data_IF_946791121191
#
_entry.id   IF_946791121191
#
_cell.length_a   1.000
_cell.length_b   1.000
_cell.length_c   1.000
_cell.angle_alpha   90.00
_cell.angle_beta   90.00
_cell.angle_gamma   90.00
#
_symmetry.space_group_name_H-M   'P 1'
#
loop_
_entity.id
_entity.type
_entity.pdbx_description
1 polymer ?
#
# COMPACT_ATOMS: atom_id res chain seq x y z
N UNK A 1 -13.47 -2.27 -11.19
CA UNK A 1 -12.92 -0.87 -11.16
C UNK A 1 -12.67 0.03 -12.37
N UNK A 2 -12.17 1.18 -12.61
CA UNK A 2 -12.07 1.67 -13.55
C UNK A 2 -11.15 2.49 -13.56
N UNK A 3 -9.70 2.77 -14.16
CA UNK A 3 -8.78 3.51 -14.43
C UNK A 3 -9.45 5.24 -13.56
N UNK A 4 -9.91 5.75 -14.29
CA UNK A 4 -10.84 6.76 -14.05
C UNK A 4 -11.53 6.87 -12.76
N UNK A 5 -12.01 6.11 -11.97
CA UNK A 5 -12.85 6.18 -10.55
C UNK A 5 -11.86 5.60 -9.22
N UNK A 6 -10.77 5.18 -9.49
CA UNK A 6 -10.09 3.95 -8.44
C UNK A 6 -8.36 5.00 -8.53
N UNK A 7 -7.72 5.19 -7.33
CA UNK A 7 -6.13 5.34 -7.14
C UNK A 7 -5.91 4.73 -6.48
N UNK A 8 -4.75 4.13 -6.34
CA UNK A 8 -3.54 3.65 -6.06
C UNK A 8 -2.96 3.75 -5.01
N UNK A 9 -2.79 3.11 -3.97
CA UNK A 9 -1.70 3.56 -2.55
C UNK A 9 -0.64 2.38 -2.35
N UNK A 10 0.63 2.81 -2.84
CA UNK A 10 1.32 1.89 -2.14
C UNK A 10 2.25 2.25 -0.74
N UNK A 11 1.58 0.98 0.28
CA UNK A 11 2.25 1.20 1.94
C UNK A 11 3.34 0.64 2.03
N UNK A 12 4.27 1.41 2.37
CA UNK A 12 5.77 0.64 3.05
C UNK A 12 6.10 -0.61 2.23
N UNK A 13 6.99 -0.70 0.72
CA UNK A 13 7.60 -1.05 0.07
C UNK A 13 8.76 -0.64 0.12
N UNK A 14 9.22 -1.13 2.00
CA UNK A 14 10.83 -1.03 1.94
C UNK A 14 11.61 -2.60 1.82
N UNK A 15 12.58 -2.69 1.87
CA UNK A 15 13.30 -3.62 2.16
C UNK A 15 14.08 -4.45 3.50
N UNK A 16 13.86 -3.43 4.43
CA UNK A 16 13.85 -4.02 5.72
C UNK A 16 12.29 -4.59 5.99
N UNK A 17 11.27 -4.26 5.96
CA UNK A 17 10.01 -4.65 5.77
C UNK A 17 9.62 -5.88 5.39
N UNK A 18 10.25 -5.49 4.14
CA UNK A 18 10.06 -6.90 3.14
C UNK A 18 10.94 -8.20 3.56
N UNK A 19 12.26 -7.85 4.80
CA UNK A 19 13.02 -9.11 5.10
C UNK A 19 11.93 -9.93 6.23
N UNK A 20 10.55 -9.21 6.67
CA UNK A 20 9.90 -9.55 7.58
C UNK A 20 8.80 -11.01 7.06
N UNK A 21 8.66 -10.64 5.66
CA UNK A 21 7.40 -11.05 5.04
C UNK A 21 8.06 -12.78 4.45
N UNK A 22 6.95 -13.52 5.31
CA UNK A 22 6.95 -15.22 4.59
C UNK A 22 5.43 -15.63 4.47
N UNK A 23 4.55 -14.42 3.92
CA UNK A 23 3.35 -15.33 3.19
C UNK A 23 3.60 -15.36 1.65
N UNK A 24 4.65 -14.64 1.39
CA UNK A 24 4.51 -14.82 -0.35
C UNK A 24 6.65 -14.81 -0.59
N UNK A 25 7.17 -15.44 -1.92
CA UNK A 25 8.59 -14.94 -2.29
C UNK A 25 8.51 -13.98 -2.20
N UNK A 26 9.60 -13.22 -1.25
CA UNK A 26 9.98 -12.03 -1.61
C UNK A 26 10.42 -11.49 -2.64
N UNK A 27 11.25 -12.07 -4.27
CA UNK A 27 11.33 -11.81 -5.25
C UNK A 27 9.89 -11.78 -6.03
N UNK A 28 9.15 -12.60 -5.71
CA UNK A 28 7.66 -12.34 -6.47
C UNK A 28 6.78 -12.11 -5.87
N UNK A 29 6.70 -10.81 -4.59
CA UNK A 29 6.50 -9.36 -3.83
C UNK A 29 6.98 -8.56 -4.58
N UNK A 30 8.63 -8.01 -4.82
CA UNK A 30 8.33 -7.26 -5.69
C UNK A 30 8.49 -7.32 -6.86
N UNK A 31 8.43 -8.28 -7.62
CA UNK A 31 7.68 -8.35 -9.13
C UNK A 31 6.08 -7.96 -8.97
N UNK A 32 5.67 -8.47 -8.57
CA UNK A 32 4.25 -7.87 -8.54
C UNK A 32 4.09 -6.57 -8.21
N UNK A 33 4.45 -5.92 -7.14
CA UNK A 33 4.65 -4.91 -6.56
C UNK A 33 5.30 -3.90 -8.30
N UNK A 34 6.27 -4.11 -8.48
CA UNK A 34 6.38 -3.07 -9.26
C UNK A 34 5.52 -3.64 -11.09
N UNK A 35 5.21 -4.61 -10.81
CA UNK A 35 3.90 -4.84 -11.91
C UNK A 35 3.00 -4.20 -12.05
N UNK A 36 2.39 -4.16 -10.68
CA UNK A 36 1.05 -3.45 -10.49
C UNK A 36 1.27 -1.76 -10.63
N UNK A 37 2.39 -1.14 -10.16
CA UNK A 37 3.02 -0.10 -10.47
C UNK A 37 3.28 0.25 -11.77
N UNK A 38 3.63 -0.15 -12.92
CA UNK A 38 3.82 -0.35 -14.40
C UNK A 38 2.17 -0.10 -14.76
N UNK A 39 1.09 -1.17 -14.37
CA UNK A 39 -0.09 -0.51 -14.93
C UNK A 39 -0.69 0.08 -14.34
N UNK A 40 -0.37 0.93 -13.08
CA UNK A 40 -1.32 2.23 -13.02
C UNK A 40 -0.36 3.45 -13.36
N UNK A 41 0.72 3.25 -13.72
CA UNK A 41 1.18 4.06 -14.99
C UNK A 41 0.52 4.11 -15.96
N UNK A 42 0.69 2.85 -16.91
CA UNK A 42 0.31 2.71 -17.98
C UNK A 42 -1.59 3.18 -18.15
N UNK A 43 -2.48 3.30 -17.32
CA UNK A 43 -3.21 3.73 -16.75
C UNK A 43 -3.65 5.32 -16.43
N UNK A 44 -2.73 5.80 -16.07
CA UNK A 44 -2.83 6.85 -15.53
C UNK A 44 -3.73 7.05 -13.78
N UNK A 45 -3.14 6.02 -13.14
CA UNK A 45 -4.27 5.66 -11.93
C UNK A 45 -3.50 6.56 -11.35
N UNK A 46 -4.02 7.77 -10.47
CA UNK A 46 -3.47 8.09 -9.64
C UNK A 46 -2.80 7.73 -8.23
N UNK A 47 -1.77 7.51 -8.08
CA UNK A 47 -0.51 6.52 -7.48
C UNK A 47 0.08 7.35 -5.90
N UNK A 48 -0.33 6.69 -4.39
CA UNK A 48 0.52 7.36 -3.71
C UNK A 48 1.33 6.54 -2.82
N UNK A 49 2.67 6.46 -2.94
CA UNK A 49 3.81 6.22 -2.07
C UNK A 49 3.82 6.83 -0.63
N UNK A 50 3.78 6.11 0.26
CA UNK A 50 4.06 5.79 1.99
C UNK A 50 5.22 5.45 2.21
N UNK A 51 5.55 5.47 3.42
CA UNK A 51 7.30 5.56 3.52
C UNK A 51 6.69 5.23 5.44
N UNK A 52 7.17 4.95 6.08
CA UNK A 52 7.60 4.92 7.57
C UNK A 52 8.93 4.31 8.21
N UNK A 53 9.36 4.85 8.94
CA UNK A 53 10.84 5.05 9.31
C UNK A 53 12.09 4.67 8.20
N UNK A 54 11.96 5.79 7.42
CA UNK A 54 12.93 5.44 6.37
C UNK A 54 14.32 5.45 6.33
N UNK A 55 14.58 6.36 7.43
CA UNK A 55 15.52 6.50 7.99
C UNK A 55 16.34 5.81 9.19
N UNK A 56 15.59 5.08 9.78
CA UNK A 56 15.38 4.34 10.88
C UNK A 56 15.44 2.67 10.34
N UNK A 57 15.08 2.07 10.80
CA UNK A 57 14.59 0.22 10.77
C UNK A 57 14.01 -0.11 9.49
N UNK A 58 13.33 0.34 8.79
CA UNK A 58 12.51 -0.03 7.60
C UNK A 58 13.44 0.57 5.88
N UNK A 59 14.08 1.60 6.02
CA UNK A 59 15.08 1.81 5.24
C UNK A 59 14.20 2.64 3.91
N UNK A 60 14.68 2.80 2.58
CA UNK A 60 13.74 3.53 1.78
C UNK A 60 13.12 2.74 0.66
N UNK A 61 12.33 3.41 -0.23
CA UNK A 61 11.41 2.52 -0.94
C UNK A 61 12.30 1.78 -2.22
N UNK A 62 11.25 0.21 -2.58
CA UNK A 62 12.28 -0.20 -3.40
C UNK A 62 12.55 1.05 -4.62
N UNK A 63 13.90 0.88 -5.59
CA UNK A 63 14.66 1.99 -6.25
C UNK A 63 13.40 1.25 -7.62
N UNK A 64 13.14 0.04 -7.68
CA UNK A 64 12.51 -0.36 -8.98
C UNK A 64 10.88 0.34 -8.84
N UNK A 65 10.05 0.46 -7.55
CA UNK A 65 9.29 1.43 -7.78
C UNK A 65 9.16 2.65 -8.01
N UNK A 66 10.28 2.90 -7.42
CA UNK A 66 10.60 4.47 -7.41
C UNK A 66 11.31 5.32 -8.97
N UNK A 67 11.43 4.15 -9.86
CA UNK A 67 11.57 3.78 -11.33
C UNK A 67 10.34 3.77 -12.08
N UNK A 68 9.60 3.58 -11.55
CA UNK A 68 8.12 3.78 -12.38
C UNK A 68 7.78 5.17 -12.11
N UNK A 69 7.96 6.16 -11.16
CA UNK A 69 7.30 7.01 -11.28
C UNK A 69 9.06 7.80 -10.70
N UNK A 70 9.68 8.45 -11.41
CA UNK A 70 10.98 9.18 -10.98
C UNK A 70 10.74 10.61 -10.77
N UNK A 71 9.40 11.11 -10.59
CA UNK A 71 9.36 12.98 -10.04
C UNK A 71 8.35 12.41 -8.55
N UNK A 72 8.04 11.35 -8.29
CA UNK A 72 6.84 11.26 -7.20
C UNK A 72 7.59 11.29 -5.63
N UNK A 73 7.19 12.19 -4.85
CA UNK A 73 7.58 12.01 -3.56
C UNK A 73 6.99 10.92 -2.57
N UNK A 74 7.53 10.21 -2.07
CA UNK A 74 7.06 9.30 -0.83
C UNK A 74 6.66 10.31 0.12
N UNK A 75 5.37 9.75 0.79
CA UNK A 75 5.17 10.46 2.50
C UNK A 75 5.17 9.92 3.10
N UNK A 76 6.61 10.02 3.62
CA UNK A 76 7.07 9.60 5.16
C UNK A 76 6.33 9.79 6.44
N UNK A 77 6.20 8.91 7.07
CA UNK A 77 4.96 8.97 8.05
C UNK A 77 5.73 8.12 9.55
N UNK A 78 5.63 8.23 11.09
CA UNK A 78 5.90 7.56 11.95
C UNK A 78 4.54 6.72 12.50
N UNK A 79 3.57 6.88 12.36
CA UNK A 79 2.72 5.95 12.49
C UNK A 79 2.67 4.98 11.81
N UNK A 80 2.26 3.29 11.90
CA UNK A 80 1.93 1.89 11.16
C UNK A 80 0.74 2.16 10.58
N UNK A 81 -0.12 2.90 11.27
CA UNK A 81 -1.12 3.17 10.15
C UNK A 81 -1.36 4.09 9.07
N UNK A 82 -1.14 4.34 8.12
CA UNK A 82 -1.45 5.20 7.01
C UNK A 82 -2.62 6.08 7.52
N UNK A 83 -3.31 5.61 7.29
CA UNK A 83 -4.73 6.83 7.83
C UNK A 83 -4.06 7.94 8.62
N UNK A 84 -3.30 7.62 9.86
CA UNK A 84 -3.30 8.43 11.15
C UNK A 84 -2.67 9.69 10.23
N UNK A 85 -2.14 9.72 9.31
CA UNK A 85 -1.06 11.09 8.95
C UNK A 85 -2.19 11.76 7.78
N UNK A 86 -2.13 12.85 8.15
CA UNK A 86 -3.23 14.04 7.42
C UNK A 86 -2.38 14.12 6.04
N UNK A 87 -1.17 13.74 5.82
CA UNK A 87 -0.82 14.12 4.52
C UNK A 87 -1.32 13.21 3.28
N UNK A 88 -1.67 11.66 3.79
CA UNK A 88 -1.98 10.87 3.45
C UNK A 88 -3.25 10.94 2.88
N UNK A 89 -3.85 11.31 3.94
CA UNK A 89 -5.44 11.62 3.57
C UNK A 89 -5.42 12.78 2.85
N UNK A 90 -5.00 14.14 2.56
CA UNK A 90 -5.16 15.05 1.95
C UNK A 90 -4.81 14.87 0.57
N UNK A 91 -3.61 13.49 0.01
CA UNK A 91 -3.57 12.78 -1.00
C UNK A 91 -4.28 12.04 -1.78
N UNK A 92 -4.80 11.05 -0.65
CA UNK A 92 -5.97 10.42 -1.47
C UNK A 92 -7.39 11.20 -1.62
N UNK A 93 -7.64 12.42 -0.72
CA UNK A 93 -9.09 13.29 -1.28
C UNK A 93 -8.97 13.59 -2.19
N UNK A 94 -7.40 14.69 -2.78
CA UNK A 94 -6.97 15.49 -4.05
C UNK A 94 -6.86 14.77 -4.91
N UNK A 95 -6.79 13.40 -5.05
CA UNK A 95 -7.42 12.57 -6.27
C UNK A 95 -8.83 12.37 -6.50
N UNK A 96 -9.86 12.35 -5.57
CA UNK A 96 -11.00 12.47 -5.76
C UNK A 96 -11.72 11.21 -6.09
N UNK A 97 -11.38 10.39 -6.05
CA UNK A 97 -11.65 8.63 -6.30
C UNK A 97 -12.03 8.01 -4.79
N UNK A 98 -13.18 7.37 -5.00
CA UNK A 98 -13.66 6.96 -3.73
C UNK A 98 -12.67 5.24 -3.74
N UNK A 99 -12.10 4.47 -4.77
CA UNK A 99 -12.10 2.99 -4.92
C UNK A 99 -9.99 3.58 -4.63
N UNK A 100 -9.98 2.90 -3.96
CA UNK A 100 -8.36 2.85 -3.38
C UNK A 100 -8.05 1.18 -3.61
N UNK A 101 -6.91 0.94 -4.93
CA UNK A 101 -6.74 0.11 -4.26
C UNK A 101 -4.99 0.10 -3.46
N UNK A 102 -4.40 -1.09 -3.03
CA UNK A 102 -3.97 -1.10 -1.88
C UNK A 102 -3.27 -2.27 -1.84
N UNK A 103 -1.90 -1.83 -2.23
CA UNK A 103 -0.48 -2.63 -2.21
C UNK A 103 0.13 -2.37 -0.98
N UNK A 104 0.76 -3.37 0.37
CA UNK A 104 1.47 -2.90 1.10
C UNK A 104 1.95 -3.90 2.12
N UNK A 105 3.06 -3.62 3.12
CA UNK A 105 3.67 -4.39 4.29
C UNK A 105 3.65 -3.67 5.55
N UNK A 106 3.20 -4.37 6.58
CA UNK A 106 2.69 -5.24 6.50
C UNK A 106 1.17 -6.06 6.04
N UNK A 107 0.82 -6.59 6.14
CA UNK A 107 -0.81 -7.70 5.69
C UNK A 107 -1.71 -7.13 6.93
N UNK A 108 -1.39 -7.64 8.35
CA UNK A 108 -1.93 -7.33 9.67
C UNK A 108 -1.66 -6.53 10.04
N UNK A 109 -1.10 -5.22 9.51
CA UNK A 109 -0.65 -4.14 10.49
C UNK A 109 -0.98 -3.46 9.28
N UNK A 110 0.00 -2.59 8.98
CA UNK A 110 -0.14 -1.11 8.06
C UNK A 110 -1.34 -1.09 7.13
N UNK A 111 -1.56 -2.13 5.97
CA UNK A 111 -2.61 -2.49 5.41
C UNK A 111 -4.29 -2.97 5.77
N UNK A 112 -4.22 -3.66 6.98
CA UNK A 112 -5.61 -4.04 7.79
C UNK A 112 -5.52 -2.84 8.49
N UNK A 113 -4.70 -1.82 9.27
CA UNK A 113 -4.83 -0.69 10.02
C UNK A 113 -5.82 0.50 8.71
N UNK A 114 -4.83 0.79 8.12
CA UNK A 114 -5.01 1.65 6.79
C UNK A 114 -6.74 1.45 6.14
N UNK A 115 -7.06 0.05 6.09
CA UNK A 115 -8.27 0.05 5.46
C UNK A 115 -9.05 0.17 5.89
N UNK A 116 -9.55 -0.16 7.31
CA UNK A 116 -10.58 -0.12 8.32
C UNK A 116 -10.73 1.24 8.23
N UNK A 117 -9.71 2.15 8.64
CA UNK A 117 -9.75 3.77 9.17
C UNK A 117 -9.96 4.23 7.92
N UNK A 118 -9.85 4.13 7.09
CA UNK A 118 -9.73 4.85 5.46
C UNK A 118 -11.45 4.11 4.73
N UNK A 119 -11.78 3.33 5.04
CA UNK A 119 -13.28 2.97 4.85
C UNK A 119 -14.08 3.37 5.83
N UNK A 120 -14.01 3.13 7.29
CA UNK A 120 -14.97 3.80 8.55
C UNK A 120 -15.07 5.01 8.51
N UNK A 121 -14.13 6.17 8.21
CA UNK A 121 -13.32 7.64 8.45
C UNK A 121 -13.54 8.43 6.79
N UNK A 122 -13.23 7.81 6.01
CA UNK A 122 -12.49 8.33 4.80
C UNK A 122 -14.02 7.92 3.37
N UNK A 123 -14.73 7.26 3.89
CA UNK A 123 -15.95 6.40 3.17
C UNK A 123 -15.17 6.18 1.97
N UNK A 124 -14.01 5.80 2.03
CA UNK A 124 -13.25 4.75 0.47
C UNK A 124 -13.96 3.35 0.78
N UNK A 125 -13.81 2.68 -0.84
CA UNK A 125 -13.95 1.40 -1.30
C UNK A 125 -12.28 1.36 -0.65
N UNK A 126 -11.99 0.09 -0.50
CA UNK A 126 -10.73 -0.51 -0.70
C UNK A 126 -10.45 -2.13 -0.93
N UNK A 127 -9.66 -1.89 -2.01
CA UNK A 127 -9.16 -3.31 -2.99
C UNK A 127 -7.75 -4.05 -3.13
N UNK A 128 -7.63 -4.38 -1.90
CA UNK A 128 -6.41 -4.96 -1.71
C UNK A 128 -5.92 -5.86 -2.63
N UNK A 129 -4.74 -5.76 -3.21
CA UNK A 129 -3.82 -6.67 -4.04
C UNK A 129 -2.93 -7.51 -3.32
N UNK A 130 -3.41 -8.83 -3.29
CA UNK A 130 -3.13 -9.64 -2.33
C UNK A 130 -1.94 -9.91 -2.63
N UNK A 131 -1.45 -10.67 -4.17
CA UNK A 131 -0.01 -10.97 -4.14
C UNK A 131 1.14 -9.47 -4.55
N UNK A 132 0.75 -8.68 -4.67
CA UNK A 132 1.27 -7.45 -4.23
C UNK A 132 1.52 -6.97 -2.68
N UNK A 133 1.03 -7.68 -1.71
CA UNK A 133 0.88 -7.67 -0.05
C UNK A 133 1.69 -8.47 0.42
N UNK A 134 2.19 -8.41 1.81
CA UNK A 134 3.17 -9.63 2.34
C UNK A 134 2.57 -9.43 4.21
N UNK A 135 2.43 -10.41 4.54
CA UNK A 135 2.50 -10.66 6.50
C UNK A 135 3.28 -11.47 6.67
N UNK A 136 4.00 -11.73 7.90
CA UNK A 136 5.02 -11.98 8.67
C UNK A 136 4.76 -13.33 8.76
N UNK A 137 3.55 -14.00 8.58
CA UNK A 137 3.10 -15.42 8.05
C UNK A 137 1.97 -15.83 7.55
N UNK A 138 1.94 -16.78 6.71
CA UNK A 138 0.85 -17.01 5.89
C UNK A 138 -0.43 -16.74 6.81
N UNK A 139 -0.46 -17.28 8.31
CA UNK A 139 -1.55 -17.14 8.60
C UNK A 139 -2.19 -16.19 8.86
N UNK A 140 -1.20 -14.74 9.28
CA UNK A 140 -1.31 -13.61 9.43
C UNK A 140 -1.67 -12.89 8.18
N UNK A 141 -1.48 -12.86 7.67
CA UNK A 141 -1.63 -12.53 5.94
C UNK A 141 -3.06 -12.67 5.86
N UNK A 142 -3.60 -14.20 6.39
CA UNK A 142 -4.91 -14.96 5.23
C UNK A 142 -5.98 -14.37 6.46
N UNK A 143 -5.74 -14.19 7.92
CA UNK A 143 -6.45 -13.27 8.68
C UNK A 143 -6.80 -11.85 8.84
N UNK A 144 -5.73 -11.40 8.59
CA UNK A 144 -5.55 -9.77 7.97
C UNK A 144 -6.52 -9.89 6.67
N UNK A 145 -6.69 -10.29 5.53
CA UNK A 145 -7.36 -10.39 4.58
C UNK A 145 -9.01 -10.42 4.85
N UNK A 146 -9.16 -11.45 5.46
CA UNK A 146 -10.39 -11.92 5.63
C UNK A 146 -11.33 -10.86 6.96
N UNK A 147 -10.34 -10.29 7.54
CA UNK A 147 -11.06 -9.18 8.34
C UNK A 147 -11.79 -7.95 7.27
N UNK A 148 -10.23 -7.38 6.38
CA UNK A 148 -11.08 -6.51 5.81
C UNK A 148 -12.19 -6.79 4.69
N UNK A 149 -12.13 -8.17 4.25
CA UNK A 149 -13.40 -8.55 3.34
C UNK A 149 -14.72 -8.43 4.71
N UNK A 150 -14.24 -8.64 5.76
CA UNK A 150 -15.73 -8.76 6.56
C UNK A 150 -16.02 -7.09 6.63
N UNK A 151 -15.34 -6.37 6.70
CA UNK A 151 -15.36 -4.41 6.37
C UNK A 151 -15.97 -4.02 5.40
N UNK A 152 -15.98 -5.05 4.69
CA UNK A 152 -16.52 -4.55 3.18
C UNK A 152 -15.57 -3.97 1.64
#
# INVERSE_FOLDING_TARGET
LTPQNSQLIFIDQQPQMAFGVQSIDRQALKNNVVGLAKAAKVFNIPTTITTVESEGFSGHTYPELLDVFPNQKTLERTSMNSWDDQKVRDALAANGRKKVVVSGLWTEVCNTTFALCAMLEGDYEIYMVADASGGTSQAAHDFAMQRMVQAG
#
